data_IF_626876458382
#
_entry.id   IF_626876458382
#
_cell.length_a   1.000
_cell.length_b   1.000
_cell.length_c   1.000
_cell.angle_alpha   90.00
_cell.angle_beta   90.00
_cell.angle_gamma   90.00
#
_symmetry.space_group_name_H-M   'P 1'
#
loop_
_entity.id
_entity.type
_entity.pdbx_description
1 polymer ?
#
# COMPACT_ATOMS: atom_id res chain seq x y z
N UNK A 1 8.79 5.65 16.70
CA UNK A 1 8.33 5.59 14.71
C UNK A 1 8.45 3.90 14.93
N UNK A 2 7.58 3.25 14.41
CA UNK A 2 7.86 1.79 14.27
C UNK A 2 7.69 1.89 12.15
N UNK A 3 8.53 0.84 12.17
CA UNK A 3 8.55 0.35 10.93
C UNK A 3 7.64 -0.88 10.69
N UNK A 4 6.33 -0.52 8.99
CA UNK A 4 5.88 -1.75 9.43
C UNK A 4 6.00 -2.57 7.69
N UNK A 5 5.81 -3.31 7.37
CA UNK A 5 6.26 -4.10 6.11
C UNK A 5 4.62 -4.92 5.84
N UNK A 6 4.70 -4.34 4.51
CA UNK A 6 3.28 -4.54 3.63
C UNK A 6 3.60 -5.29 2.75
N UNK A 7 2.68 -6.10 1.87
CA UNK A 7 2.54 -7.16 0.78
C UNK A 7 1.21 -6.87 0.27
N UNK A 8 1.05 -6.12 -0.73
CA UNK A 8 -0.64 -5.49 -1.17
C UNK A 8 -0.34 -6.30 -2.21
N UNK A 9 -1.65 -7.02 -3.58
CA UNK A 9 -1.58 -7.27 -4.49
C UNK A 9 -2.93 -6.48 -4.76
N UNK A 10 -2.90 -5.88 -6.10
CA UNK A 10 -4.27 -5.38 -6.76
C UNK A 10 -4.24 -4.98 -8.25
N UNK A 11 -5.91 -5.24 -8.76
CA UNK A 11 -5.41 -4.91 -10.17
C UNK A 11 -4.65 -3.61 -10.65
N UNK A 12 -4.12 -4.25 -11.82
CA UNK A 12 -3.39 -2.86 -12.70
C UNK A 12 -3.96 -2.02 -13.55
N UNK A 13 -4.16 -0.87 -12.68
CA UNK A 13 -4.88 0.16 -13.37
C UNK A 13 -4.03 1.24 -13.28
N UNK A 14 -3.76 2.20 -14.04
CA UNK A 14 -2.60 3.46 -14.30
C UNK A 14 -2.48 4.16 -12.90
N UNK A 15 -3.61 4.68 -12.30
CA UNK A 15 -3.90 5.12 -11.04
C UNK A 15 -3.77 4.30 -10.07
N UNK A 16 -3.59 2.88 -9.85
CA UNK A 16 -3.76 2.39 -8.79
C UNK A 16 -2.50 2.69 -7.87
N UNK A 17 -1.24 2.16 -8.46
CA UNK A 17 0.06 2.69 -7.80
C UNK A 17 -0.10 4.19 -6.97
N UNK A 18 -0.16 5.32 -7.65
CA UNK A 18 -0.81 6.48 -7.50
C UNK A 18 -1.45 6.61 -5.58
N UNK A 19 -2.52 5.89 -6.12
CA UNK A 19 -3.79 5.80 -5.18
C UNK A 19 -3.43 4.92 -3.82
N UNK A 20 -2.60 3.78 -4.11
CA UNK A 20 -1.64 3.33 -3.02
C UNK A 20 -0.82 4.00 -2.12
N UNK A 21 0.03 5.04 -2.97
CA UNK A 21 0.76 5.76 -2.08
C UNK A 21 -0.03 7.40 -1.78
N UNK A 22 -0.71 7.87 -2.36
CA UNK A 22 -1.49 8.66 -1.82
C UNK A 22 -2.44 8.19 -0.78
N UNK A 23 -3.10 7.09 -0.43
CA UNK A 23 -3.15 7.19 0.80
C UNK A 23 -2.74 6.46 2.25
N UNK A 24 -1.28 5.86 2.02
CA UNK A 24 -0.51 5.66 2.58
C UNK A 24 0.12 7.05 3.02
N UNK A 25 0.58 8.05 2.15
CA UNK A 25 0.99 9.85 2.30
C UNK A 25 -0.21 10.40 3.60
N UNK A 26 -1.66 9.79 2.99
CA UNK A 26 -2.27 10.83 3.57
C UNK A 26 -2.76 10.52 5.29
N UNK A 27 -2.69 8.88 5.49
CA UNK A 27 -2.89 8.64 7.16
C UNK A 27 -1.68 8.38 7.46
N UNK A 28 -1.03 9.60 6.95
CA UNK A 28 0.23 9.92 8.19
C UNK A 28 1.69 8.73 8.05
N UNK A 29 1.58 8.26 7.01
CA UNK A 29 2.64 6.95 6.86
C UNK A 29 3.89 7.57 5.61
N UNK A 30 4.96 7.58 6.38
CA UNK A 30 5.90 7.79 5.55
C UNK A 30 6.76 6.11 4.39
N UNK A 31 6.84 6.49 3.21
CA UNK A 31 7.32 5.39 2.42
C UNK A 31 8.74 5.36 2.46
N UNK A 32 9.27 4.08 3.23
CA UNK A 32 11.11 3.86 3.62
C UNK A 32 11.66 3.13 2.01
N UNK A 33 10.71 1.79 2.01
CA UNK A 33 10.96 1.25 0.25
C UNK A 33 9.84 0.93 -0.27
N UNK A 34 9.84 0.87 -1.71
CA UNK A 34 8.90 0.24 -2.28
C UNK A 34 9.63 -0.15 -3.43
N UNK A 35 8.99 -1.84 -3.57
CA UNK A 35 9.10 -2.49 -4.83
C UNK A 35 7.84 -2.61 -4.89
N UNK A 36 7.47 -2.94 -6.89
CA UNK A 36 6.10 -3.31 -7.43
C UNK A 36 6.98 -4.25 -8.39
N UNK A 37 6.41 -5.22 -8.61
CA UNK A 37 6.07 -5.78 -9.69
C UNK A 37 4.58 -6.16 -9.89
N UNK A 38 4.72 -5.77 -11.88
CA UNK A 38 3.09 -5.97 -12.53
C UNK A 38 3.35 -7.17 -13.58
N UNK A 39 2.53 -8.30 -12.91
CA UNK A 39 2.21 -8.98 -13.86
C UNK A 39 0.88 -9.36 -14.60
N UNK A 40 0.97 -9.02 -15.94
CA UNK A 40 -0.43 -9.03 -16.69
C UNK A 40 -1.70 -8.23 -16.14
N UNK A 41 -2.71 -8.37 -15.61
CA UNK A 41 -3.28 -7.66 -14.98
C UNK A 41 -3.35 -7.21 -13.21
N UNK A 42 -2.40 -7.69 -12.73
CA UNK A 42 -2.10 -7.40 -11.17
C UNK A 42 -0.85 -6.76 -11.20
N UNK A 43 -0.79 -6.26 -10.12
CA UNK A 43 0.75 -5.51 -9.84
C UNK A 43 0.17 -5.54 -8.11
N UNK A 44 1.96 -6.41 -8.02
CA UNK A 44 2.24 -6.92 -6.13
C UNK A 44 2.94 -5.30 -5.64
N UNK A 45 3.45 -5.22 -4.83
CA UNK A 45 3.63 -3.79 -4.41
C UNK A 45 4.03 -4.66 -2.66
N UNK A 46 5.39 -4.46 -2.65
CA UNK A 46 5.98 -4.49 -1.29
C UNK A 46 6.40 -3.75 -0.76
N UNK A 47 5.87 -2.83 0.73
CA UNK A 47 6.13 -1.34 1.01
C UNK A 47 6.53 -1.78 2.34
N UNK A 48 7.66 -0.59 2.34
CA UNK A 48 8.00 -0.20 4.16
C UNK A 48 7.88 0.82 4.50
N UNK A 49 6.66 1.07 5.24
CA UNK A 49 6.07 2.45 5.61
C UNK A 49 6.41 2.38 6.96
N UNK A 50 6.78 3.63 7.81
CA UNK A 50 6.96 4.00 8.83
C UNK A 50 6.60 5.41 9.49
N UNK A 51 5.85 5.06 10.43
CA UNK A 51 4.71 6.51 10.92
C UNK A 51 4.72 5.85 12.79
N UNK A 52 4.12 6.86 13.03
CA UNK A 52 4.23 6.62 15.10
C UNK A 52 2.98 6.40 15.11
N UNK A 53 1.46 6.38 13.99
CA UNK A 53 0.24 5.71 14.04
C UNK A 53 0.44 3.80 14.01
N UNK A 54 -0.87 3.55 14.73
CA UNK A 54 -1.00 1.97 14.41
C UNK A 54 -1.23 1.72 12.81
N UNK A 55 -0.60 0.72 12.58
CA UNK A 55 -1.02 0.40 10.90
C UNK A 55 -1.83 0.02 10.49
N UNK A 56 -2.64 -0.68 11.91
CA UNK A 56 -4.49 -0.71 11.57
C UNK A 56 -5.30 0.63 10.65
N UNK A 57 -5.05 1.45 10.58
CA UNK A 57 -5.36 2.79 10.75
C UNK A 57 -4.98 2.88 8.87
N UNK A 58 -3.70 2.09 8.44
CA UNK A 58 -3.47 2.55 7.14
C UNK A 58 -4.16 1.04 5.98
N UNK A 59 -4.23 -0.04 7.08
CA UNK A 59 -4.81 -1.19 6.59
C UNK A 59 -6.02 -1.24 6.44
N UNK A 60 -6.99 -0.69 7.16
CA UNK A 60 -8.33 -0.37 6.90
C UNK A 60 -8.45 0.36 6.13
N UNK A 61 -7.65 1.37 5.59
CA UNK A 61 -7.65 1.86 4.50
C UNK A 61 -7.44 1.45 3.15
N UNK A 62 -6.44 0.49 2.86
CA UNK A 62 -6.30 0.15 1.64
C UNK A 62 -7.23 -1.12 1.58
N UNK A 63 -7.98 -1.37 2.56
CA UNK A 63 -8.77 -2.69 2.31
C UNK A 63 -10.08 -2.42 1.33
N UNK A 64 -10.20 -0.98 1.62
CA UNK A 64 -11.48 -0.64 1.04
C UNK A 64 -11.25 0.14 -0.29
N UNK A 65 -10.51 0.02 -0.64
CA UNK A 65 -10.23 0.45 -2.30
C UNK A 65 -10.68 -0.90 -3.11
N UNK A 66 -11.19 -0.83 -4.22
CA UNK A 66 -12.04 -1.63 -5.24
C UNK A 66 -10.67 -2.15 -5.92
N UNK A 67 -9.64 -1.47 -5.99
CA UNK A 67 -8.36 -2.24 -6.54
C UNK A 67 -7.47 -3.20 -6.07
N UNK A 68 -7.09 -2.82 -4.52
CA UNK A 68 -7.01 -4.37 -3.51
C UNK A 68 -7.74 -5.33 -3.47
N UNK A 69 -6.53 -6.84 -4.05
CA UNK A 69 -7.23 -7.71 -4.21
C UNK A 69 -6.81 -8.64 -2.73
N UNK A 70 -5.67 -8.28 -2.19
CA UNK A 70 -4.85 -9.00 -1.42
C UNK A 70 -3.90 -8.31 -0.27
N UNK A 71 -3.84 -8.28 1.17
CA UNK A 71 -3.19 -7.54 1.71
C UNK A 71 -2.71 -8.54 3.03
N UNK A 72 -1.41 -8.48 2.91
CA UNK A 72 -0.22 -9.22 4.30
C UNK A 72 0.66 -8.15 4.99
#
# INVERSE_FOLDING_TARGET
MQQYELSIRANRRPETLERLLRVMRHRGFEVIKLQTESQQQEIALHVVVQSERAVELLVNQLVKLPDVLELK
#
